data_IF_746120007760
#
_entry.id   IF_746120007760
#
_cell.length_a   1.000
_cell.length_b   1.000
_cell.length_c   1.000
_cell.angle_alpha   90.00
_cell.angle_beta   90.00
_cell.angle_gamma   90.00
#
_symmetry.space_group_name_H-M   'P 1'
#
loop_
_entity.id
_entity.type
_entity.pdbx_description
1 polymer ?
#
# COMPACT_ATOMS: atom_id res chain seq x y z
N UNK A 1 -7.26 19.88 0.10
CA UNK A 1 -6.03 19.41 -0.91
C UNK A 1 -5.34 20.45 -0.80
N UNK A 2 -4.05 20.70 -0.67
CA UNK A 2 -3.77 22.18 -0.35
C UNK A 2 -1.96 21.85 -0.23
N UNK A 3 -1.22 21.39 -0.89
CA UNK A 3 -0.16 20.93 -0.49
C UNK A 3 0.50 22.18 -0.77
N UNK A 4 1.28 22.66 0.50
CA UNK A 4 1.85 24.21 -0.57
C UNK A 4 2.98 24.26 -0.35
N UNK A 5 3.41 24.83 -2.20
CA UNK A 5 4.23 24.09 -3.24
C UNK A 5 5.46 25.08 -2.65
N UNK A 6 5.78 25.66 -1.81
CA UNK A 6 7.13 26.26 -1.36
C UNK A 6 8.30 25.86 -1.11
N UNK A 7 7.97 24.44 0.01
CA UNK A 7 9.25 23.65 0.23
C UNK A 7 9.83 22.79 -0.39
N UNK A 8 9.31 22.16 -1.54
CA UNK A 8 9.61 20.97 -2.36
C UNK A 8 10.60 20.82 -3.47
N UNK A 9 10.26 22.44 -4.46
CA UNK A 9 10.61 22.50 -5.47
C UNK A 9 12.40 21.83 -5.84
N UNK A 10 13.03 20.85 -5.55
CA UNK A 10 13.96 20.79 -6.14
C UNK A 10 13.62 19.30 -7.23
N UNK A 11 12.89 18.34 -6.59
CA UNK A 11 12.16 16.83 -7.74
C UNK A 11 11.08 17.53 -8.55
N UNK A 12 10.22 18.43 -9.00
CA UNK A 12 8.90 18.08 -9.65
C UNK A 12 9.12 19.33 -10.54
N UNK A 13 10.27 19.57 -10.72
CA UNK A 13 10.66 20.47 -12.53
C UNK A 13 10.16 22.01 -12.30
N UNK A 14 10.20 22.97 -13.10
CA UNK A 14 9.78 24.26 -12.68
C UNK A 14 8.48 24.27 -11.90
N UNK A 15 8.38 25.13 -11.28
CA UNK A 15 6.98 25.26 -10.21
C UNK A 15 5.46 25.72 -11.23
N UNK A 16 5.76 26.29 -12.53
CA UNK A 16 4.48 26.40 -13.79
C UNK A 16 4.38 25.34 -14.19
N UNK A 17 5.44 24.35 -14.60
CA UNK A 17 5.15 22.75 -15.19
C UNK A 17 4.71 22.23 -13.95
N UNK A 18 4.60 22.32 -12.49
CA UNK A 18 3.81 21.78 -11.64
C UNK A 18 2.26 21.95 -11.64
N UNK A 19 2.01 23.65 -11.86
CA UNK A 19 0.78 23.88 -11.34
C UNK A 19 -0.16 23.92 -12.98
N UNK A 20 0.49 23.48 -13.87
CA UNK A 20 -0.50 23.27 -14.82
C UNK A 20 -0.40 21.75 -15.17
N UNK A 21 0.20 21.12 -14.75
CA UNK A 21 0.08 19.27 -14.44
C UNK A 21 -1.29 19.29 -13.05
N UNK A 22 -0.88 20.40 -11.79
CA UNK A 22 -1.91 19.89 -11.13
C UNK A 22 -3.75 20.31 -11.45
N UNK A 23 -3.79 21.80 -12.26
CA UNK A 23 -5.00 22.12 -12.95
C UNK A 23 -5.43 20.65 -13.88
N UNK A 24 -4.65 20.48 -14.66
CA UNK A 24 -5.02 19.24 -15.42
C UNK A 24 -5.59 17.80 -14.83
N UNK A 25 -5.03 17.54 -13.47
CA UNK A 25 -4.68 16.65 -12.28
C UNK A 25 -6.33 16.83 -12.25
N UNK A 26 -6.63 17.88 -11.76
CA UNK A 26 -8.24 18.20 -10.70
C UNK A 26 -9.14 17.78 -11.99
N UNK A 27 -8.92 18.53 -13.25
CA UNK A 27 -9.86 18.63 -14.39
C UNK A 27 -10.16 17.19 -14.76
N UNK A 28 -9.27 16.06 -14.94
CA UNK A 28 -9.23 14.64 -15.17
C UNK A 28 -9.93 13.82 -14.27
N UNK A 29 -9.44 13.90 -12.99
CA UNK A 29 -9.66 13.37 -12.06
C UNK A 29 -11.75 13.80 -11.34
N UNK A 30 -12.15 12.20 -11.43
CA UNK A 30 -13.96 12.83 -11.36
C UNK A 30 -14.07 12.82 -9.99
N UNK A 31 -14.95 13.81 -9.69
CA UNK A 31 -14.54 14.13 -8.23
C UNK A 31 -15.65 12.54 -7.23
N UNK A 32 -16.00 12.03 -8.01
CA UNK A 32 -16.93 10.79 -7.46
C UNK A 32 -15.30 9.64 -6.79
N UNK A 33 -14.23 9.61 -7.79
CA UNK A 33 -13.16 8.83 -6.93
C UNK A 33 -12.37 10.07 -6.26
N UNK A 34 -12.48 11.05 -6.22
CA UNK A 34 -11.97 11.68 -4.74
C UNK A 34 -12.67 11.28 -3.59
N UNK A 35 -13.62 11.08 -3.58
CA UNK A 35 -14.20 11.15 -2.22
C UNK A 35 -14.61 9.58 -2.20
N UNK A 36 -14.57 8.38 -3.08
CA UNK A 36 -14.15 7.19 -2.62
C UNK A 36 -12.83 6.87 -1.97
N UNK A 37 -11.72 7.41 -2.98
CA UNK A 37 -10.35 7.48 -2.22
C UNK A 37 -10.54 8.04 -0.29
N UNK A 38 -10.97 9.21 -0.28
CA UNK A 38 -11.61 9.79 0.97
C UNK A 38 -11.89 9.16 1.69
N UNK A 39 -13.23 7.98 1.40
CA UNK A 39 -13.78 6.95 2.45
C UNK A 39 -12.75 6.20 2.50
N UNK A 40 -12.20 5.87 2.40
CA UNK A 40 -10.95 4.11 2.74
C UNK A 40 -10.49 4.37 3.93
N UNK A 41 -11.18 3.40 4.67
CA UNK A 41 -10.14 3.15 5.61
C UNK A 41 -8.64 3.12 5.22
N UNK A 42 -7.97 3.41 6.64
CA UNK A 42 -6.43 3.06 6.39
C UNK A 42 -5.82 1.31 6.88
N UNK A 43 -6.81 0.57 7.37
CA UNK A 43 -6.61 -0.76 7.38
C UNK A 43 -7.91 -1.01 7.82
N UNK A 44 -8.22 -2.88 7.76
CA UNK A 44 -9.57 -3.59 8.39
C UNK A 44 -8.84 -4.71 8.86
N UNK A 45 -9.18 -5.09 9.97
CA UNK A 45 -9.19 -6.54 10.55
C UNK A 45 -10.34 -7.47 10.39
N UNK A 46 -10.13 -8.61 9.75
CA UNK A 46 -11.03 -9.91 10.31
C UNK A 46 -10.13 -11.04 10.81
N UNK A 47 -11.29 -11.53 11.68
CA UNK A 47 -10.66 -13.02 12.14
C UNK A 47 -9.33 -12.52 12.36
N UNK A 48 -8.72 -13.56 12.10
CA UNK A 48 -6.88 -13.57 12.29
C UNK A 48 -5.93 -12.58 11.85
N UNK A 49 -6.74 -12.17 11.01
CA UNK A 49 -6.23 -10.62 9.72
C UNK A 49 -6.15 -9.25 9.89
N UNK A 50 -4.98 -8.64 9.59
CA UNK A 50 -5.23 -7.57 9.87
C UNK A 50 -4.44 -6.73 8.36
N UNK A 51 -5.52 -6.12 7.75
CA UNK A 51 -5.29 -5.25 6.28
C UNK A 51 -4.32 -4.11 6.13
N UNK A 52 -3.18 -3.60 5.88
CA UNK A 52 -3.04 -2.57 5.26
C UNK A 52 -2.17 -2.03 4.22
N UNK A 53 -1.91 -1.08 3.71
CA UNK A 53 -0.94 -1.08 2.36
C UNK A 53 0.60 -1.12 2.92
N UNK A 54 1.42 -0.78 4.14
CA UNK A 54 2.48 -1.07 4.34
C UNK A 54 3.29 -1.85 5.39
N UNK A 55 2.58 -1.95 6.39
CA UNK A 55 2.75 -2.38 7.66
C UNK A 55 2.18 -1.91 8.68
N UNK A 56 2.47 -2.39 10.03
CA UNK A 56 2.28 -1.47 11.19
C UNK A 56 3.85 -1.37 12.39
N UNK A 57 3.43 0.02 13.25
CA UNK A 57 4.75 -0.26 13.56
C UNK A 57 4.57 -1.14 14.76
N UNK A 58 5.90 -1.86 14.93
CA UNK A 58 5.97 -3.27 16.41
C UNK A 58 5.86 -2.77 17.77
N UNK A 59 4.93 -2.91 18.77
CA UNK A 59 5.18 -2.67 20.02
C UNK A 59 3.95 -1.49 20.23
N UNK A 60 3.36 -1.17 19.46
CA UNK A 60 2.10 0.05 18.76
C UNK A 60 0.62 -1.05 18.41
N UNK A 61 -0.18 -0.64 19.68
CA UNK A 61 -1.62 -1.58 19.71
C UNK A 61 -2.10 -1.77 18.57
N UNK A 62 -2.96 -2.25 17.31
CA UNK A 62 -3.48 -2.59 16.04
C UNK A 62 -4.36 -1.19 15.48
N UNK A 63 -5.23 -0.39 16.55
CA UNK A 63 -6.22 0.29 16.53
C UNK A 63 -5.41 1.83 17.18
N UNK A 64 -4.12 1.61 17.22
CA UNK A 64 -3.27 3.21 17.80
C UNK A 64 -2.34 3.03 16.58
N UNK A 65 -1.99 2.30 15.42
CA UNK A 65 -1.10 2.59 14.35
C UNK A 65 -1.82 3.98 13.18
N UNK A 66 -0.21 4.68 13.05
CA UNK A 66 -0.73 6.24 12.79
C UNK A 66 -0.70 5.70 11.32
N UNK A 67 -1.13 6.34 10.63
CA UNK A 67 -1.67 6.35 9.16
C UNK A 67 -1.01 6.34 8.30
N UNK A 68 0.53 7.68 8.60
CA UNK A 68 2.19 6.97 8.30
C UNK A 68 2.44 6.10 8.38
N UNK A 69 2.48 5.47 9.08
CA UNK A 69 2.82 3.80 9.67
C UNK A 69 2.54 2.88 8.56
N UNK A 70 1.13 2.77 8.93
CA UNK A 70 -0.26 2.22 7.73
C UNK A 70 0.27 2.33 6.02
N UNK A 71 0.88 3.53 5.79
CA UNK A 71 1.24 3.71 4.19
C UNK A 71 2.63 3.94 4.13
N UNK A 72 3.10 3.77 4.45
CA UNK A 72 4.78 4.31 4.20
C UNK A 72 5.76 3.36 5.31
N UNK A 73 5.44 2.57 6.63
CA UNK A 73 6.37 1.93 6.86
C UNK A 73 7.37 0.33 6.06
N UNK A 74 8.97 0.74 6.18
CA UNK A 74 9.46 -0.22 5.74
C UNK A 74 10.12 -0.77 6.03
N UNK A 75 11.40 -0.71 7.19
CA UNK A 75 12.67 -1.78 8.11
C UNK A 75 12.03 -2.21 9.13
N UNK A 76 11.76 -1.12 9.97
CA UNK A 76 10.91 -1.07 10.90
C UNK A 76 9.97 -2.58 11.16
N UNK A 77 9.08 -2.47 10.12
CA UNK A 77 8.40 -3.77 10.21
C UNK A 77 8.80 -5.02 9.37
N UNK A 78 9.35 -4.89 8.44
CA UNK A 78 10.03 -6.17 7.92
C UNK A 78 10.81 -6.81 8.51
N UNK A 79 11.97 -6.17 9.48
CA UNK A 79 12.99 -6.44 10.24
C UNK A 79 12.88 -6.94 11.64
N UNK A 80 11.16 -7.03 11.99
CA UNK A 80 10.55 -7.51 13.18
C UNK A 80 10.77 -8.65 13.16
N UNK A 81 11.13 -9.64 14.15
CA UNK A 81 10.93 -11.24 14.15
C UNK A 81 10.03 -11.74 14.83
N UNK A 82 9.10 -11.04 15.66
CA UNK A 82 8.67 -11.39 16.13
C UNK A 82 6.81 -11.71 15.75
N UNK A 83 5.99 -12.71 16.38
CA UNK A 83 4.57 -12.01 16.00
C UNK A 83 3.75 -11.15 16.43
N UNK A 84 2.87 -10.88 15.87
CA UNK A 84 2.12 -9.68 16.05
C UNK A 84 0.74 -10.42 16.24
N UNK A 85 -0.43 -9.29 17.15
CA UNK A 85 -1.66 -9.98 17.73
C UNK A 85 -2.46 -10.24 16.61
N UNK A 86 -2.12 -10.08 15.14
CA UNK A 86 -2.65 -10.53 14.15
C UNK A 86 -1.86 -10.93 13.14
N UNK A 87 -2.03 -11.44 11.81
CA UNK A 87 -1.45 -11.89 10.41
C UNK A 87 -1.67 -10.70 9.71
N UNK A 88 -0.21 -9.93 9.70
CA UNK A 88 -0.32 -8.48 8.74
C UNK A 88 -0.35 -8.71 7.45
N UNK A 89 -1.64 -8.28 6.51
CA UNK A 89 -1.38 -8.78 5.11
C UNK A 89 -1.28 -7.23 4.72
N UNK A 90 -0.02 -7.32 3.44
CA UNK A 90 0.01 -5.81 3.02
C UNK A 90 1.22 -5.99 1.72
N UNK A 91 1.23 -4.74 1.18
CA UNK A 91 1.98 -4.60 0.17
C UNK A 91 3.23 -3.97 -0.03
N UNK A 92 3.28 -2.67 -0.40
CA UNK A 92 4.05 -1.24 -0.47
C UNK A 92 5.82 -1.61 -0.64
N UNK A 93 6.25 -2.57 -0.28
CA UNK A 93 7.48 -3.01 -0.61
C UNK A 93 7.35 -4.57 -1.38
N UNK A 94 8.15 -4.01 -2.53
CA UNK A 94 8.00 -4.87 -3.31
C UNK A 94 8.56 -6.09 -3.43
N UNK A 95 8.22 -7.67 -3.72
CA UNK A 95 9.00 -8.75 -3.77
C UNK A 95 8.98 -9.21 -5.06
N UNK A 96 9.73 -10.38 -5.42
CA UNK A 96 9.27 -11.27 -6.79
C UNK A 96 8.60 -12.10 -6.68
N UNK A 97 8.20 -12.62 -5.67
CA UNK A 97 6.93 -13.70 -5.33
C UNK A 97 6.23 -13.28 -3.74
N UNK A 98 4.79 -13.48 -3.85
CA UNK A 98 4.34 -12.85 -2.68
C UNK A 98 4.69 -14.26 -1.31
N UNK A 99 5.37 -13.12 -0.52
CA UNK A 99 5.99 -13.29 0.95
C UNK A 99 4.83 -13.75 2.09
N UNK A 100 4.95 -14.83 2.08
CA UNK A 100 4.53 -15.52 3.95
C UNK A 100 5.12 -15.92 4.76
N UNK A 101 5.43 -15.29 6.09
CA UNK A 101 5.72 -15.28 6.82
C UNK A 101 4.96 -15.84 8.26
N UNK A 102 5.48 -16.29 9.21
CA UNK A 102 4.25 -16.38 10.56
C UNK A 102 3.49 -14.97 11.16
N UNK A 103 4.15 -13.85 10.86
CA UNK A 103 3.56 -12.78 11.18
C UNK A 103 2.89 -11.98 9.97
N UNK A 104 3.47 -12.10 8.78
CA UNK A 104 2.81 -11.83 7.71
C UNK A 104 2.66 -11.89 6.45
N UNK A 105 1.99 -11.54 5.60
CA UNK A 105 1.96 -11.26 4.06
C UNK A 105 2.26 -10.60 3.55
N UNK A 106 3.00 -10.65 2.16
CA UNK A 106 3.14 -9.95 1.34
C UNK A 106 2.64 -10.16 0.09
N UNK A 107 1.82 -9.19 -0.53
CA UNK A 107 1.13 -9.76 -1.83
C UNK A 107 1.87 -8.37 -2.78
N UNK A 108 2.50 -7.98 -2.67
CA UNK A 108 3.20 -6.88 -3.82
C UNK A 108 4.07 -7.55 -4.78
N UNK A 109 3.76 -8.05 -5.77
CA UNK A 109 4.68 -8.73 -6.51
C UNK A 109 4.91 -7.38 -7.41
N UNK A 110 4.75 -6.23 -7.20
CA UNK A 110 4.78 -5.38 -8.11
C UNK A 110 3.91 -5.71 -9.71
N UNK A 111 3.00 -5.62 -9.82
CA UNK A 111 2.21 -5.60 -10.71
C UNK A 111 2.23 -4.86 -12.16
N UNK A 112 2.46 -3.50 -11.94
CA UNK A 112 2.04 -2.73 -12.69
C UNK A 112 3.45 -2.54 -13.88
N UNK A 113 4.23 -3.43 -12.97
CA UNK A 113 5.59 -3.83 -13.91
C UNK A 113 6.22 -5.17 -14.79
N UNK A 114 5.79 -5.99 -13.16
CA UNK A 114 6.24 -7.26 -13.64
C UNK A 114 5.14 -7.90 -14.77
N UNK A 115 3.49 -7.62 -14.41
CA UNK A 115 2.78 -8.20 -14.97
C UNK A 115 1.84 -8.53 -13.98
N UNK A 116 2.45 -9.28 -12.92
CA UNK A 116 1.88 -10.57 -12.09
C UNK A 116 1.53 -9.75 -10.82
N UNK A 117 -0.29 -10.03 -10.72
CA UNK A 117 -0.98 -9.43 -9.87
C UNK A 117 -1.20 -10.77 -8.64
N UNK A 118 -0.85 -10.30 -7.40
CA UNK A 118 -1.03 -11.67 -6.12
C UNK A 118 -2.42 -11.30 -5.09
N UNK A 119 -2.67 -12.68 -4.76
CA UNK A 119 -3.98 -12.04 -3.84
C UNK A 119 -3.47 -13.55 -2.67
N UNK A 120 -4.09 -12.93 -1.71
CA UNK A 120 -4.26 -13.80 -0.57
C UNK A 120 -5.91 -14.59 -0.54
N UNK A 121 -5.99 -15.88 -0.99
CA UNK A 121 -7.07 -16.51 -0.61
C UNK A 121 -7.25 -17.32 0.79
N UNK A 122 -7.89 -16.72 1.96
CA UNK A 122 -8.68 -17.22 2.97
C UNK A 122 -10.30 -17.87 3.05
N UNK A 123 -10.30 -19.29 2.93
CA UNK A 123 -11.33 -20.35 2.72
C UNK A 123 -11.78 -20.70 3.94
N UNK A 124 -12.17 -20.40 5.20
CA UNK A 124 -11.65 -21.12 6.87
C UNK A 124 -9.89 -21.41 7.05
N UNK A 125 -9.77 -22.98 7.53
CA UNK A 125 -8.99 -23.50 7.24
C UNK A 125 -7.56 -23.44 6.08
N UNK A 126 -8.05 -22.90 5.09
CA UNK A 126 -7.63 -23.47 3.50
C UNK A 126 -6.89 -21.44 3.20
N UNK A 127 -5.48 -21.71 2.91
CA UNK A 127 -4.73 -20.44 2.58
C UNK A 127 -3.93 -20.62 1.32
N UNK A 128 -3.87 -19.81 0.73
CA UNK A 128 -3.42 -20.03 -0.50
C UNK A 128 -3.01 -18.43 -1.05
N UNK A 129 -1.98 -18.40 -1.99
CA UNK A 129 -1.32 -17.24 -2.97
C UNK A 129 -2.28 -17.59 -3.93
N UNK A 130 -3.36 -16.73 -4.45
CA UNK A 130 -3.87 -16.74 -6.34
C UNK A 130 -2.63 -15.52 -6.92
N UNK A 131 -2.37 -15.98 -8.06
CA UNK A 131 -1.35 -15.36 -9.11
C UNK A 131 -2.58 -15.05 -10.46
N UNK A 132 -2.52 -13.38 -11.26
CA UNK A 132 -2.72 -13.57 -12.26
C UNK A 132 -2.09 -12.82 -13.52
N UNK A 133 -1.18 -13.57 -13.93
CA UNK A 133 -0.32 -12.87 -15.08
C UNK A 133 -0.96 -11.77 -16.33
N UNK A 134 -0.17 -10.61 -16.53
CA UNK A 134 -0.64 -10.16 -17.61
C UNK A 134 0.48 -9.97 -18.41
N UNK A 135 0.26 -8.67 -19.33
CA UNK A 135 1.63 -8.55 -19.64
C UNK A 135 2.43 -7.31 -19.31
N UNK A 136 3.79 -7.70 -19.10
CA UNK A 136 4.75 -7.06 -18.76
C UNK A 136 5.03 -5.54 -18.78
N UNK A 137 5.15 -4.62 -18.35
CA UNK A 137 5.25 -2.93 -18.85
C UNK A 137 6.64 -3.20 -19.71
N UNK A 138 6.65 -2.72 -21.13
CA UNK A 138 8.08 -2.30 -22.18
C UNK A 138 7.98 -0.79 -21.97
N UNK A 139 9.08 -0.31 -21.67
CA UNK A 139 10.04 0.69 -22.07
C UNK A 139 9.80 1.47 -23.13
#
# INVERSE_FOLDING_TARGET
>A
YGVDLVADARWFGKAETVRKGHAALIEAVPQAHVDFLRSLPFSVAFGDFFFCHAGIRPGVPLESQSPQDLIWIRDAFHDHPGLYPKVIVHGHTPVPEAEVMANRVNVDTLAWHSGTLSALVVDGAEKRILTVEGRPFQS
#
